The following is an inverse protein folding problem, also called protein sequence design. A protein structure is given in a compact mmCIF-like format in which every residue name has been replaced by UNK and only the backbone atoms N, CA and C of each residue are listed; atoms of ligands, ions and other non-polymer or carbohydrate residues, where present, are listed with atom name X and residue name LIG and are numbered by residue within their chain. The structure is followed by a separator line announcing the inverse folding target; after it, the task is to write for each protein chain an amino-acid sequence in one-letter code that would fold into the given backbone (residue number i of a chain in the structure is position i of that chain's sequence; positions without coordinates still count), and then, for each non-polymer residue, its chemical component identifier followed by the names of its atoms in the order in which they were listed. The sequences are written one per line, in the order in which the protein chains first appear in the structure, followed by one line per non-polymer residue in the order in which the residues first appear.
data_IF_119951418583
#
_entry.id   IF_119951418583
#
_cell.length_a   1.000
_cell.length_b   1.000
_cell.length_c   1.000
_cell.angle_alpha   90.00
_cell.angle_beta   90.00
_cell.angle_gamma   90.00
#
_symmetry.space_group_name_H-M   'P 1'
#
loop_
_entity.id
_entity.type
_entity.pdbx_description
1 polymer ?
#
# COMPACT_ATOMS: atom_id res chain seq x y z
N UNK A 1 5.79 11.15 -13.64
CA UNK A 1 6.43 12.67 -13.15
C UNK A 1 5.00 13.69 -13.66
N UNK A 2 4.79 14.20 -12.81
CA UNK A 2 3.88 15.01 -13.31
C UNK A 2 4.35 16.95 -12.80
N UNK A 3 3.76 17.57 -13.88
CA UNK A 3 4.52 19.33 -13.61
C UNK A 3 3.13 19.83 -13.84
N UNK A 4 3.61 21.66 -13.65
CA UNK A 4 2.51 22.61 -13.94
C UNK A 4 3.00 23.55 -15.21
N UNK A 5 1.77 23.62 -15.74
CA UNK A 5 2.20 24.55 -16.81
C UNK A 5 0.91 26.02 -16.84
N UNK A 6 1.65 27.02 -16.50
CA UNK A 6 1.10 28.03 -16.63
C UNK A 6 0.99 28.78 -18.49
N UNK A 7 -0.16 29.19 -18.08
CA UNK A 7 -0.75 30.47 -19.66
C UNK A 7 -1.93 31.19 -19.26
N UNK A 8 -1.17 32.28 -19.07
CA UNK A 8 -1.51 34.19 -19.15
C UNK A 8 -2.28 33.88 -17.37
N UNK A 9 -3.53 33.56 -17.33
CA UNK A 9 -3.68 33.50 -15.75
C UNK A 9 -4.48 32.56 -15.42
N UNK A 10 -4.48 31.13 -16.11
CA UNK A 10 -4.53 29.86 -16.04
C UNK A 10 -3.43 29.42 -15.58
N UNK A 11 -3.79 27.95 -14.79
CA UNK A 11 -2.79 26.91 -14.98
C UNK A 11 -3.50 25.37 -15.00
N UNK A 12 -2.01 24.58 -15.54
CA UNK A 12 -2.33 23.35 -15.91
C UNK A 12 -1.47 22.31 -15.42
N UNK A 13 -2.30 21.18 -14.88
CA UNK A 13 -1.50 20.12 -14.08
C UNK A 13 -1.46 18.90 -15.08
N UNK A 14 -0.25 18.71 -15.69
CA UNK A 14 0.19 18.04 -16.95
C UNK A 14 0.79 16.48 -16.30
N UNK A 15 0.25 15.04 -16.30
CA UNK A 15 0.81 14.48 -15.95
C UNK A 15 0.30 12.99 -16.79
N UNK A 16 1.71 11.96 -16.59
CA UNK A 16 1.39 10.70 -17.51
C UNK A 16 0.64 9.75 -16.16
N UNK A 17 -0.36 8.68 -17.17
CA UNK A 17 -1.00 7.86 -16.89
C UNK A 17 -0.87 6.13 -16.70
N UNK A 18 -0.60 5.61 -16.53
CA UNK A 18 -0.63 3.74 -17.41
C UNK A 18 -1.69 3.63 -17.71
N UNK A 19 -2.21 2.93 -18.75
CA UNK A 19 -3.37 2.16 -18.50
C UNK A 19 -3.20 0.99 -18.09
N UNK A 20 -4.43 0.05 -17.81
CA UNK A 20 -3.98 -0.63 -17.67
C UNK A 20 -3.42 -2.24 -18.66
N UNK A 21 -3.46 -1.85 -20.04
CA UNK A 21 -2.64 -2.48 -20.92
C UNK A 21 -1.06 -1.93 -21.09
N UNK A 22 -0.62 -1.19 -20.63
CA UNK A 22 0.61 -0.78 -19.99
C UNK A 22 0.98 0.45 -21.03
N UNK A 23 -0.11 0.96 -21.71
CA UNK A 23 -0.02 2.22 -22.83
C UNK A 23 -0.01 3.58 -21.63
N UNK A 24 0.92 4.35 -22.07
CA UNK A 24 1.04 5.89 -21.21
C UNK A 24 0.49 6.79 -21.93
N UNK A 25 -0.46 7.36 -21.45
CA UNK A 25 -1.86 8.44 -21.68
C UNK A 25 -1.14 9.83 -21.16
N UNK A 26 -1.30 11.28 -21.61
CA UNK A 26 -0.98 12.30 -21.20
C UNK A 26 -2.50 12.97 -20.93
N UNK A 27 -2.80 13.49 -19.26
CA UNK A 27 -3.67 13.86 -19.18
C UNK A 27 -3.45 15.40 -18.78
N UNK A 28 -4.26 16.30 -19.06
CA UNK A 28 -3.67 17.61 -18.56
C UNK A 28 -5.11 18.00 -18.06
N UNK A 29 -5.24 19.03 -16.62
CA UNK A 29 -6.13 19.67 -15.90
C UNK A 29 -6.35 21.01 -15.33
N UNK A 30 -6.72 21.94 -16.09
CA UNK A 30 -6.65 23.21 -15.92
C UNK A 30 -7.55 23.71 -14.53
N UNK A 31 -6.91 24.33 -13.73
CA UNK A 31 -7.21 25.39 -12.74
C UNK A 31 -6.66 26.89 -12.47
N UNK A 32 -7.45 27.51 -12.05
CA UNK A 32 -7.65 29.39 -11.68
C UNK A 32 -6.80 29.49 -10.77
N UNK A 33 -6.31 29.14 -10.06
CA UNK A 33 -5.08 29.13 -9.04
C UNK A 33 -3.93 28.37 -8.61
N UNK A 34 -2.69 28.94 -8.25
CA UNK A 34 -1.51 28.43 -8.52
C UNK A 34 -1.64 27.49 -7.18
N UNK A 35 -2.40 28.00 -6.26
CA UNK A 35 -2.04 27.17 -5.01
C UNK A 35 -3.33 25.78 -5.17
N UNK A 36 -3.69 25.63 -5.74
CA UNK A 36 -4.99 24.67 -6.50
C UNK A 36 -3.79 23.98 -7.34
N UNK A 37 -3.40 24.17 -8.31
CA UNK A 37 -2.69 23.70 -8.87
C UNK A 37 -1.39 22.58 -8.60
N UNK A 38 -1.04 23.19 -7.39
CA UNK A 38 0.20 22.67 -6.10
C UNK A 38 -0.11 21.32 -5.77
N UNK A 39 -1.41 21.87 -4.74
CA UNK A 39 -2.08 20.65 -4.13
C UNK A 39 -1.92 19.37 -5.01
N UNK A 40 -3.05 19.67 -6.18
CA UNK A 40 -3.14 18.72 -6.98
C UNK A 40 -2.22 18.05 -7.79
N UNK A 41 -0.74 18.70 -7.44
CA UNK A 41 0.58 18.12 -8.16
C UNK A 41 0.83 17.33 -7.03
N UNK A 42 0.54 17.86 -5.40
CA UNK A 42 1.46 16.89 -4.78
C UNK A 42 0.09 15.89 -4.71
N UNK A 43 -0.74 15.84 -4.67
CA UNK A 43 -1.77 14.41 -4.69
C UNK A 43 -1.06 13.43 -6.15
N UNK A 44 -1.13 14.06 -7.33
CA UNK A 44 -0.32 13.45 -7.90
C UNK A 44 1.25 12.30 -8.00
N UNK A 45 1.64 13.40 -7.36
CA UNK A 45 2.96 12.88 -6.95
C UNK A 45 2.93 12.08 -6.13
N UNK A 46 1.90 12.24 -5.18
CA UNK A 46 2.07 11.27 -3.44
C UNK A 46 1.24 10.02 -4.52
N UNK A 47 0.25 10.30 -5.48
CA UNK A 47 -0.18 8.49 -6.47
C UNK A 47 0.62 8.00 -7.30
N UNK A 48 1.71 8.51 -7.61
CA UNK A 48 2.81 8.07 -8.79
C UNK A 48 3.86 7.50 -7.72
N UNK A 49 4.37 8.43 -6.66
CA UNK A 49 4.76 7.53 -5.78
C UNK A 49 4.50 6.50 -5.00
N UNK A 50 3.24 6.29 -4.87
CA UNK A 50 2.90 4.88 -4.63
C UNK A 50 2.68 4.08 -5.44
N UNK A 51 3.22 4.35 -7.19
CA UNK A 51 3.81 3.32 -7.77
C UNK A 51 2.78 2.10 -8.29
N UNK A 52 2.07 2.38 -8.89
CA UNK A 52 0.91 1.82 -9.84
C UNK A 52 0.24 1.56 -8.77
N UNK A 53 -0.99 2.11 -8.80
CA UNK A 53 -2.12 1.45 -8.22
C UNK A 53 -2.66 0.19 -8.98
N UNK A 54 -1.57 -0.76 -8.79
CA UNK A 54 -2.10 -2.25 -8.89
C UNK A 54 -3.24 -2.12 -7.48
N UNK A 55 -4.24 -2.02 -7.83
CA UNK A 55 -5.21 -2.27 -6.88
C UNK A 55 -5.00 -3.81 -6.47
N UNK A 56 -4.66 -4.61 -5.62
CA UNK A 56 -4.36 -5.94 -5.59
C UNK A 56 -5.52 -6.00 -5.65
N UNK A 57 -5.87 -6.83 -6.92
CA UNK A 57 -6.46 -7.32 -7.92
C UNK A 57 -7.28 -8.63 -6.74
N UNK A 58 -7.98 -8.33 -5.33
CA UNK A 58 -7.81 -9.31 -4.66
C UNK A 58 -7.66 -10.75 -4.95
N UNK A 59 -6.25 -11.01 -5.15
CA UNK A 59 -5.28 -12.66 -5.13
C UNK A 59 -5.80 -13.13 -4.26
N UNK A 60 -6.92 -13.47 -3.39
CA UNK A 60 -7.35 -14.46 -2.96
C UNK A 60 -7.00 -13.98 -1.31
N UNK A 61 -8.22 -14.28 -0.85
CA UNK A 61 -7.86 -13.83 1.24
C UNK A 61 -7.03 -14.96 1.35
N UNK A 62 -6.98 -15.72 0.65
CA UNK A 62 -5.68 -16.34 1.31
C UNK A 62 -4.08 -15.33 1.29
N UNK A 63 -4.03 -14.74 0.57
CA UNK A 63 -2.48 -14.06 0.66
C UNK A 63 -2.91 -13.08 1.63
N UNK A 64 -4.06 -12.21 1.76
CA UNK A 64 -3.94 -10.96 2.89
C UNK A 64 -4.20 -11.70 3.97
N UNK A 65 -4.66 -13.11 4.41
CA UNK A 65 -3.96 -13.57 5.71
C UNK A 65 -2.54 -13.81 5.96
N UNK A 66 -2.43 -14.20 4.86
CA UNK A 66 -0.56 -14.64 4.99
C UNK A 66 0.24 -13.26 5.40
N UNK A 67 -0.26 -12.16 5.02
CA UNK A 67 0.04 -10.82 5.03
C UNK A 67 0.03 -10.91 6.59
N UNK A 68 -1.20 -10.69 7.16
CA UNK A 68 -1.78 -9.93 8.51
C UNK A 68 -1.27 -11.01 9.54
N UNK A 69 -0.95 -12.57 9.03
CA UNK A 69 -0.33 -13.61 10.61
C UNK A 69 0.96 -13.18 9.80
N UNK A 70 2.17 -12.59 9.05
CA UNK A 70 3.02 -12.52 9.04
C UNK A 70 3.25 -11.11 9.98
N UNK A 71 2.33 -10.18 10.49
CA UNK A 71 3.02 -8.70 10.67
C UNK A 71 1.97 -8.81 12.02
N UNK A 72 1.46 -9.46 12.48
CA UNK A 72 0.62 -9.98 13.37
C UNK A 72 0.58 -11.03 14.32
N UNK A 73 0.70 -12.27 13.65
CA UNK A 73 0.93 -13.04 14.37
C UNK A 73 2.43 -13.91 14.87
N UNK A 74 3.91 -13.06 14.38
CA UNK A 74 4.48 -13.87 15.18
C UNK A 74 4.92 -13.05 16.41
N UNK A 75 4.04 -11.91 17.15
CA UNK A 75 4.10 -11.49 18.11
C UNK A 75 2.60 -12.35 19.04
N UNK A 76 1.97 -12.70 18.72
CA UNK A 76 0.72 -13.57 19.53
C UNK A 76 0.77 -15.36 19.00
N UNK A 77 1.31 -15.27 18.30
CA UNK A 77 1.28 -16.82 17.89
C UNK A 77 2.16 -17.88 18.50
N UNK A 78 3.78 -17.38 18.35
CA UNK A 78 4.80 -18.07 18.40
C UNK A 78 5.30 -18.07 20.27
N UNK A 79 4.22 -16.87 20.93
CA UNK A 79 4.58 -17.29 22.09
C UNK A 79 3.56 -18.55 22.80
N UNK A 80 2.32 -18.54 21.96
CA UNK A 80 1.34 -19.71 22.96
C UNK A 80 1.89 -20.55 22.32
N UNK A 81 2.42 -20.72 21.63
CA UNK A 81 2.71 -22.43 20.79
C UNK A 81 4.17 -23.11 21.78
N UNK A 82 5.33 -21.81 21.86
CA UNK A 82 6.12 -22.68 22.86
C UNK A 82 5.76 -22.83 24.45
N UNK A 83 5.36 -21.91 25.16
CA UNK A 83 4.21 -21.66 26.28
C UNK A 83 3.15 -23.36 26.56
N UNK A 84 2.30 -23.73 25.31
CA UNK A 84 1.84 -25.05 25.13
C UNK A 84 2.66 -26.00 25.13
N UNK A 85 4.39 -25.87 24.14
CA UNK A 85 5.34 -27.15 24.25
C UNK A 85 5.83 -27.47 25.81
N UNK A 86 6.06 -26.23 26.34
CA UNK A 86 6.72 -26.68 27.63
C UNK A 86 5.60 -26.86 28.70
N UNK A 87 4.27 -26.37 28.70
CA UNK A 87 3.59 -27.00 29.84
C UNK A 87 3.26 -28.72 29.65
N UNK A 88 3.27 -28.91 28.17
CA UNK A 88 2.99 -30.69 27.87
C UNK A 88 4.24 -30.72 28.57
N UNK A 89 5.56 -30.47 28.19
CA UNK A 89 6.58 -31.38 28.69
C UNK A 89 6.99 -31.28 29.82
N UNK A 90 6.32 -30.41 30.49
CA UNK A 90 6.15 -30.61 31.86
C UNK A 90 5.24 -31.60 32.66
N UNK A 91 3.99 -31.79 32.22
CA UNK A 91 2.99 -32.63 32.34
C UNK A 91 3.38 -34.02 31.89
N UNK A 92 4.13 -34.32 30.79
CA UNK A 92 4.46 -35.45 30.57
C UNK A 92 5.69 -35.71 31.79
N UNK A 93 6.70 -35.08 31.49
CA UNK A 93 7.89 -35.17 32.70
C UNK A 93 7.15 -35.99 34.29
N UNK A 94 6.10 -34.92 34.42
CA UNK A 94 5.58 -35.18 36.08
C UNK A 94 4.89 -36.30 35.90
N UNK A 95 4.35 -37.08 35.30
CA UNK A 95 3.51 -37.93 35.04
C UNK A 95 4.24 -39.37 34.47
N UNK A 96 5.79 -39.62 34.81
CA UNK A 96 6.81 -40.27 34.23
C UNK A 96 7.75 -40.33 36.50
N UNK A 97 6.83 -39.69 36.89
CA UNK A 97 7.64 -39.92 38.28
C UNK A 97 6.80 -40.33 39.47
#
# INVERSE_FOLDING_TARGET
MAYIRKRKKSYSVVYRVNDADGTEHQKSEGYTTLKEAEKRKKEIEYKQSLGTFVVPKCTKVKELIKEYVRIYGHNEWGVINIILALTLLECIWGMLR
#
